data_IF_872694652240
#
_entry.id   IF_872694652240
#
_cell.length_a   1.000
_cell.length_b   1.000
_cell.length_c   1.000
_cell.angle_alpha   90.00
_cell.angle_beta   90.00
_cell.angle_gamma   90.00
#
_symmetry.space_group_name_H-M   'P 1'
#
loop_
_entity.id
_entity.type
_entity.pdbx_description
1 polymer ?
#
# COMPACT_ATOMS: atom_id res chain seq x y z
N UNK A 1 8.12 7.06 -18.96
CA UNK A 1 7.76 8.93 -19.32
C UNK A 1 6.67 9.17 -17.77
N UNK A 2 7.81 10.09 -17.30
CA UNK A 2 7.14 10.54 -15.64
C UNK A 2 5.90 11.22 -15.78
N UNK A 3 4.76 10.92 -16.14
CA UNK A 3 3.63 11.24 -15.86
C UNK A 3 3.80 12.55 -14.87
N UNK A 4 3.78 13.87 -15.30
CA UNK A 4 3.46 15.06 -14.55
C UNK A 4 2.37 15.27 -13.88
N UNK A 5 2.13 14.26 -13.15
CA UNK A 5 0.99 15.16 -12.09
C UNK A 5 1.36 16.16 -11.00
N UNK A 6 0.54 17.18 -11.06
CA UNK A 6 0.67 17.98 -9.58
C UNK A 6 1.19 17.38 -8.56
N UNK A 7 2.14 16.75 -8.32
CA UNK A 7 2.50 16.31 -7.16
C UNK A 7 2.72 17.42 -5.69
N UNK A 8 2.19 18.27 -5.91
CA UNK A 8 1.41 19.31 -4.91
C UNK A 8 0.36 19.02 -4.41
N UNK A 9 -0.90 18.95 -6.08
CA UNK A 9 -1.68 18.31 -5.68
C UNK A 9 -2.22 17.13 -4.70
N UNK A 10 -0.91 16.55 -5.12
CA UNK A 10 -1.47 15.18 -4.80
C UNK A 10 -1.08 14.66 -3.17
N UNK A 11 0.37 16.32 -2.92
CA UNK A 11 0.64 15.70 -1.22
C UNK A 11 -0.06 16.32 -0.65
N UNK A 12 -1.68 17.50 -1.30
CA UNK A 12 -2.18 18.45 -0.28
C UNK A 12 -3.33 17.26 -0.10
N UNK A 13 -3.98 16.29 -1.16
CA UNK A 13 -4.54 15.59 -1.44
C UNK A 13 -4.48 14.14 0.13
N UNK A 14 -2.82 13.96 0.27
CA UNK A 14 -2.61 13.08 0.83
C UNK A 14 -2.63 13.19 2.72
N UNK A 15 -2.29 14.33 2.56
CA UNK A 15 -2.86 15.19 4.23
C UNK A 15 -4.35 14.15 5.04
N UNK A 16 -3.73 14.16 6.62
CA UNK A 16 -4.87 13.82 7.35
C UNK A 16 -6.27 14.78 6.84
N UNK A 17 -7.31 14.15 6.61
CA UNK A 17 -8.75 14.77 6.58
C UNK A 17 -9.05 14.66 5.23
N UNK A 18 -8.37 14.92 4.78
CA UNK A 18 -8.71 15.50 3.00
C UNK A 18 -9.06 14.35 2.47
N UNK A 19 -8.83 12.77 2.06
CA UNK A 19 -9.44 11.72 1.35
C UNK A 19 -9.49 10.55 2.55
N UNK A 20 -8.41 11.03 3.68
CA UNK A 20 -8.97 9.86 4.78
C UNK A 20 -8.66 10.54 5.90
N UNK A 21 -9.31 9.78 7.04
CA UNK A 21 -8.85 10.54 8.22
C UNK A 21 -7.14 10.58 9.00
N UNK A 22 -6.37 9.93 8.28
CA UNK A 22 -5.09 9.61 8.64
C UNK A 22 -4.35 9.92 7.93
N UNK A 23 -5.01 9.94 6.29
CA UNK A 23 -4.06 10.90 5.55
C UNK A 23 -3.05 9.41 5.25
N UNK A 24 -1.88 9.97 4.10
CA UNK A 24 -0.87 8.92 3.71
C UNK A 24 0.27 8.91 3.95
N UNK A 25 0.65 10.23 4.72
CA UNK A 25 2.26 10.60 5.12
C UNK A 25 2.81 9.68 5.99
N UNK A 26 1.84 9.42 7.23
CA UNK A 26 2.29 9.03 8.65
C UNK A 26 2.89 10.21 9.18
N UNK A 27 4.01 10.21 9.44
CA UNK A 27 5.15 11.26 10.44
C UNK A 27 5.95 11.95 9.30
N UNK A 28 5.51 11.03 7.81
CA UNK A 28 6.60 11.80 6.85
C UNK A 28 6.59 13.07 6.35
N UNK A 29 8.08 14.35 6.37
CA UNK A 29 7.95 15.92 6.06
C UNK A 29 8.22 15.60 4.72
N UNK A 30 9.28 14.50 4.22
CA UNK A 30 9.67 14.80 2.96
C UNK A 30 8.75 14.98 2.10
N UNK A 31 9.67 15.80 0.47
CA UNK A 31 8.35 15.62 -0.60
C UNK A 31 8.67 14.85 -0.97
N UNK A 32 7.41 14.48 -1.75
CA UNK A 32 6.68 13.02 -2.23
C UNK A 32 8.41 12.11 -3.42
N UNK A 33 8.83 13.25 -4.12
CA UNK A 33 9.43 12.42 -4.71
C UNK A 33 10.66 12.60 -3.90
N UNK A 34 11.20 12.84 -3.15
CA UNK A 34 12.55 11.77 -2.05
C UNK A 34 11.62 10.39 -1.43
N UNK A 35 10.45 10.66 -1.03
CA UNK A 35 9.65 9.17 -0.61
C UNK A 35 9.85 8.57 -1.46
N UNK A 36 9.69 8.84 -2.95
CA UNK A 36 9.22 7.90 -3.51
C UNK A 36 11.01 6.87 -4.57
N UNK A 37 11.98 8.25 -4.39
CA UNK A 37 13.36 7.85 -4.44
C UNK A 37 13.80 6.89 -3.36
N UNK A 38 13.46 7.03 -2.05
CA UNK A 38 13.89 6.46 -1.40
C UNK A 38 13.29 4.82 -1.42
N UNK A 39 12.10 4.81 -1.63
CA UNK A 39 11.58 3.35 -1.51
C UNK A 39 11.71 2.97 -3.22
N UNK A 40 12.28 3.02 -3.74
CA UNK A 40 12.68 2.51 -5.55
C UNK A 40 14.21 2.06 -5.22
N UNK A 41 15.23 3.34 -4.45
CA UNK A 41 16.65 2.64 -3.90
C UNK A 41 16.35 1.36 -2.88
N UNK A 42 15.43 1.25 -1.90
CA UNK A 42 15.31 0.01 -1.48
C UNK A 42 14.58 -1.25 -2.07
N UNK A 43 13.08 -0.87 -3.07
CA UNK A 43 12.80 -1.90 -3.91
C UNK A 43 14.89 -2.66 -4.76
N UNK A 44 15.61 -1.60 -5.22
CA UNK A 44 16.23 -2.22 -6.21
C UNK A 44 17.58 -3.23 -5.38
N UNK A 45 17.64 -2.58 -4.03
CA UNK A 45 18.31 -2.96 -3.00
C UNK A 45 18.10 -4.17 -2.68
N UNK A 46 17.17 -4.20 -2.49
CA UNK A 46 16.17 -5.98 -1.93
C UNK A 46 15.77 -6.62 -3.17
N UNK A 47 16.48 -6.57 -4.24
CA UNK A 47 15.76 -7.12 -5.35
C UNK A 47 14.17 -7.62 -5.70
N UNK A 48 13.43 -6.28 -5.21
CA UNK A 48 12.13 -6.47 -5.44
C UNK A 48 11.69 -5.45 -6.62
N UNK A 49 10.73 -5.99 -7.43
CA UNK A 49 9.60 -5.57 -8.33
C UNK A 49 8.58 -5.04 -7.77
N UNK A 50 7.89 -3.67 -8.30
CA UNK A 50 6.85 -3.03 -8.05
C UNK A 50 5.46 -3.94 -8.47
N UNK A 51 5.73 -4.48 -9.59
CA UNK A 51 4.57 -5.18 -10.43
C UNK A 51 3.97 -6.21 -9.66
N UNK A 52 5.76 -7.35 -9.63
CA UNK A 52 5.32 -8.23 -9.52
C UNK A 52 5.09 -8.74 -7.43
N UNK A 53 5.14 -7.35 -6.75
CA UNK A 53 4.65 -7.50 -5.37
C UNK A 53 3.41 -6.69 -5.28
N UNK A 54 3.29 -6.05 -6.13
CA UNK A 54 1.76 -5.62 -6.46
C UNK A 54 0.62 -7.05 -6.58
N UNK A 55 0.80 -7.80 -7.37
CA UNK A 55 0.31 -8.68 -8.17
C UNK A 55 0.29 -10.11 -6.66
N UNK A 56 1.47 -10.06 -5.84
CA UNK A 56 1.57 -10.80 -4.87
C UNK A 56 0.49 -10.66 -3.80
N UNK A 57 0.30 -8.81 -3.27
CA UNK A 57 -0.76 -8.07 -2.74
C UNK A 57 -2.07 -8.77 -2.95
N UNK A 58 -2.47 -8.34 -4.09
CA UNK A 58 -3.55 -9.03 -5.20
C UNK A 58 -4.23 -9.96 -4.84
N UNK A 59 -3.22 -11.00 -4.92
CA UNK A 59 -3.43 -12.95 -4.78
C UNK A 59 -3.63 -12.62 -3.55
N UNK A 60 -3.23 -12.15 -2.64
CA UNK A 60 -3.74 -12.97 -1.07
C UNK A 60 -4.85 -11.86 -0.44
N UNK A 61 -5.08 -10.55 -1.10
CA UNK A 61 -6.00 -9.56 -0.50
C UNK A 61 -7.42 -10.68 -1.54
N UNK A 62 -7.42 -11.16 -2.33
CA UNK A 62 -8.28 -12.17 -3.51
C UNK A 62 -8.51 -13.14 -2.57
N UNK A 63 -7.53 -14.12 -2.07
CA UNK A 63 -7.80 -15.16 -1.39
C UNK A 63 -8.14 -15.03 0.12
N UNK A 64 -7.85 -13.76 0.67
CA UNK A 64 -8.24 -13.31 2.07
C UNK A 64 -9.70 -13.46 2.35
N UNK A 65 -10.30 -12.94 0.88
CA UNK A 65 -11.55 -11.90 0.85
C UNK A 65 -12.95 -13.44 1.21
N UNK A 66 -12.22 -14.71 0.76
CA UNK A 66 -12.82 -16.01 1.38
C UNK A 66 -13.24 -16.19 2.55
N UNK A 67 -12.30 -15.55 3.46
CA UNK A 67 -12.77 -15.72 4.91
C UNK A 67 -13.97 -15.05 5.29
N UNK A 68 -14.60 -13.75 4.68
CA UNK A 68 -15.79 -12.92 4.75
C UNK A 68 -15.67 -12.33 5.97
N UNK A 69 -14.75 -11.68 6.29
CA UNK A 69 -13.87 -10.99 7.22
C UNK A 69 -13.35 -11.34 8.26
N UNK A 70 -13.40 -12.43 8.79
CA UNK A 70 -12.58 -13.42 9.34
C UNK A 70 -11.12 -13.62 8.90
N UNK A 71 -10.35 -14.13 9.88
CA UNK A 71 -8.68 -14.47 9.43
C UNK A 71 -8.71 -15.68 8.78
N UNK A 72 -8.22 -16.03 7.70
CA UNK A 72 -8.00 -17.36 6.71
C UNK A 72 -6.47 -17.62 6.88
N UNK A 73 -6.05 -18.81 6.91
CA UNK A 73 -4.90 -19.27 6.47
C UNK A 73 -4.75 -19.27 4.98
N UNK A 74 -4.08 -18.45 4.59
CA UNK A 74 -3.67 -18.46 2.89
C UNK A 74 -2.09 -19.17 2.75
N UNK A 75 -1.87 -19.85 2.09
CA UNK A 75 -1.21 -20.71 1.23
C UNK A 75 -0.18 -21.48 2.66
N UNK A 76 -0.93 -22.00 3.59
CA UNK A 76 -0.20 -22.53 4.70
C UNK A 76 0.79 -21.82 5.82
N UNK A 77 0.98 -20.41 5.48
CA UNK A 77 1.91 -19.48 6.07
C UNK A 77 1.21 -17.98 6.21
N UNK A 78 0.48 -17.70 5.40
CA UNK A 78 0.17 -16.07 5.86
C UNK A 78 -1.41 -16.28 6.19
N UNK A 79 -1.52 -15.49 7.89
CA UNK A 79 -2.69 -15.18 8.13
C UNK A 79 -3.32 -13.94 7.34
N UNK A 80 -4.47 -14.36 6.93
CA UNK A 80 -4.72 -13.21 6.23
C UNK A 80 -6.40 -12.75 6.63
N UNK A 81 -6.52 -11.24 6.82
CA UNK A 81 -8.12 -10.85 7.01
C UNK A 81 -8.64 -9.65 5.95
N UNK A 82 -9.47 -9.81 5.21
CA UNK A 82 -10.10 -8.88 4.23
C UNK A 82 -10.99 -7.96 4.77
N UNK A 83 -11.27 -7.13 5.42
CA UNK A 83 -12.14 -5.56 5.57
C UNK A 83 -12.41 -4.90 4.51
N UNK A 84 -14.06 -4.76 4.13
CA UNK A 84 -14.46 -4.28 3.12
C UNK A 84 -15.59 -3.32 3.83
N UNK A 85 -15.13 -2.12 3.38
CA UNK A 85 -15.67 -0.72 3.94
C UNK A 85 -16.89 -0.49 2.70
N UNK A 86 -17.79 -0.18 3.01
CA UNK A 86 -18.72 0.87 1.83
C UNK A 86 -17.65 1.80 1.71
N UNK A 87 -18.23 2.24 0.02
CA UNK A 87 -17.51 3.32 -0.83
C UNK A 87 -16.43 2.89 -1.22
N UNK A 88 -15.64 4.03 -2.07
CA UNK A 88 -14.72 4.64 -2.67
C UNK A 88 -13.81 5.55 -2.46
N UNK A 89 -12.30 5.24 -2.72
CA UNK A 89 -11.55 6.08 -2.23
C UNK A 89 -10.59 6.70 -3.58
N UNK A 90 -10.90 7.82 -3.73
CA UNK A 90 -10.16 8.74 -5.22
C UNK A 90 -8.38 8.52 -4.75
N UNK A 91 -7.79 7.89 -6.16
CA UNK A 91 -6.50 8.08 -5.82
C UNK A 91 -5.79 9.44 -5.99
N UNK A 92 -4.80 10.03 -5.04
CA UNK A 92 -4.29 11.14 -4.79
C UNK A 92 -3.64 12.04 -6.16
N UNK A 93 -3.23 11.52 -7.08
CA UNK A 93 -3.21 11.33 -8.00
C UNK A 93 -4.15 11.76 -9.00
N UNK A 94 -4.85 11.43 -8.91
CA UNK A 94 -6.24 11.90 -9.88
C UNK A 94 -6.64 10.36 -10.41
N UNK A 95 -5.99 9.79 -11.04
CA UNK A 95 -6.01 8.78 -11.92
C UNK A 95 -6.66 7.38 -11.78
N UNK A 96 -7.69 7.51 -10.69
CA UNK A 96 -8.47 6.11 -10.43
C UNK A 96 -9.30 6.29 -8.96
N UNK A 97 -10.63 5.56 -9.07
CA UNK A 97 -11.06 5.18 -7.89
C UNK A 97 -10.87 3.58 -7.23
N UNK A 98 -10.69 3.72 -5.81
CA UNK A 98 -10.65 2.37 -5.37
C UNK A 98 -11.45 2.02 -4.60
N UNK A 99 -11.58 0.54 -3.89
CA UNK A 99 -12.71 0.10 -3.37
C UNK A 99 -11.93 0.52 -1.44
N UNK A 100 -12.78 1.02 -0.82
CA UNK A 100 -12.22 1.18 0.65
C UNK A 100 -12.09 0.12 1.20
N UNK A 101 -11.47 -0.78 1.33
CA UNK A 101 -11.09 -1.91 2.25
C UNK A 101 -9.50 -2.05 3.16
N UNK A 102 -9.43 -2.97 3.83
CA UNK A 102 -8.12 -2.80 4.61
C UNK A 102 -7.71 -4.69 4.24
N UNK A 103 -6.88 -4.74 4.14
CA UNK A 103 -6.29 -6.22 4.03
C UNK A 103 -4.95 -6.19 5.11
N UNK A 104 -5.38 -7.05 5.92
CA UNK A 104 -3.88 -7.02 6.95
C UNK A 104 -3.39 -8.70 6.66
N UNK A 105 -2.14 -9.18 6.54
CA UNK A 105 -1.40 -10.13 6.34
C UNK A 105 -0.65 -9.68 7.42
N UNK A 106 -0.03 -11.16 7.91
CA UNK A 106 0.50 -11.61 8.93
C UNK A 106 1.60 -12.74 8.40
N UNK A 107 3.07 -12.85 8.91
CA UNK A 107 3.56 -14.23 8.78
C UNK A 107 4.46 -13.99 9.77
N UNK A 108 5.11 -14.99 10.81
CA UNK A 108 5.36 -14.91 11.91
C UNK A 108 5.48 -13.49 12.48
N UNK A 109 6.47 -12.69 12.60
CA UNK A 109 6.62 -12.07 13.30
C UNK A 109 6.19 -10.42 12.59
N UNK A 110 6.31 -10.62 11.19
CA UNK A 110 5.83 -9.80 10.37
C UNK A 110 4.79 -9.23 9.96
N UNK A 111 4.16 -8.11 9.58
CA UNK A 111 2.80 -7.63 9.71
C UNK A 111 2.55 -6.82 8.65
N UNK A 112 1.28 -6.86 7.52
CA UNK A 112 1.46 -4.97 6.76
C UNK A 112 -0.08 -5.20 7.16
N UNK A 113 -0.13 -3.56 6.54
CA UNK A 113 -1.53 -3.31 5.94
C UNK A 113 -1.99 -2.53 5.26
N UNK A 114 -2.69 -3.06 4.00
CA UNK A 114 -2.65 -2.56 2.87
C UNK A 114 -4.20 -2.27 2.51
N UNK A 115 -4.57 -1.75 1.18
CA UNK A 115 -5.66 -1.37 0.49
C UNK A 115 -5.60 -1.62 -0.89
N UNK A 116 -7.01 -1.73 -1.63
CA UNK A 116 -6.66 -1.71 -3.04
C UNK A 116 -5.75 -0.56 -3.86
N UNK A 117 -6.13 0.90 -3.26
CA UNK A 117 -5.54 1.53 -3.42
C UNK A 117 -4.17 2.01 -2.73
N UNK A 118 -3.68 1.21 -1.90
CA UNK A 118 -2.26 0.90 -1.54
C UNK A 118 -1.57 0.38 -2.47
N UNK A 119 -2.11 -0.94 -3.56
CA UNK A 119 -1.89 -1.53 -4.56
C UNK A 119 -1.62 -0.85 -5.56
N UNK A 120 -2.00 -0.07 -5.79
CA UNK A 120 -2.44 1.70 -7.03
C UNK A 120 -1.43 1.96 -7.12
N UNK A 121 -0.93 2.60 -5.49
CA UNK A 121 -0.26 3.51 -5.28
C UNK A 121 1.49 2.89 -5.17
N UNK A 122 1.45 1.93 -5.02
CA UNK A 122 3.04 1.54 -4.79
C UNK A 122 3.46 0.71 -6.67
N UNK A 123 2.02 0.03 -7.33
CA UNK A 123 2.42 -0.16 -8.42
C UNK A 123 2.57 0.67 -9.74
N UNK A 124 1.62 1.99 -9.40
CA UNK A 124 1.82 2.62 -10.78
C UNK A 124 2.67 4.11 -10.36
N UNK A 125 2.67 4.48 -9.09
CA UNK A 125 3.33 5.44 -8.70
C UNK A 125 4.92 5.17 -7.48
N UNK A 126 4.84 4.13 -7.36
CA UNK A 126 5.87 3.50 -6.66
C UNK A 126 6.12 4.05 -5.27
N UNK A 127 4.87 4.36 -4.71
CA UNK A 127 4.46 5.19 -3.84
C UNK A 127 4.51 4.39 -2.23
N UNK A 128 5.15 3.68 -1.02
CA UNK A 128 4.77 2.73 -0.43
C UNK A 128 4.20 3.37 0.86
N UNK A 129 3.90 4.68 0.59
CA UNK A 129 3.59 5.20 1.71
C UNK A 129 4.07 5.97 2.75
N UNK A 130 3.66 7.21 3.11
CA UNK A 130 5.12 8.00 4.21
C UNK A 130 5.13 7.38 5.20
N UNK A 131 6.12 7.20 5.87
CA UNK A 131 7.03 6.53 7.49
C UNK A 131 5.87 6.91 8.90
N UNK A 132 5.41 5.65 9.02
CA UNK A 132 4.82 5.43 10.13
C UNK A 132 2.89 6.27 9.57
N UNK A 133 2.88 6.39 8.01
CA UNK A 133 1.37 5.92 7.98
C UNK A 133 0.84 4.26 8.52
N UNK A 134 -0.31 4.11 8.78
CA UNK A 134 -0.84 2.86 8.91
C UNK A 134 -0.86 1.61 7.51
N UNK A 135 -0.97 2.54 7.01
CA UNK A 135 -0.59 1.97 5.33
C UNK A 135 0.56 1.57 4.53
N UNK A 136 1.50 1.98 5.31
CA UNK A 136 2.80 1.57 5.09
C UNK A 136 3.41 0.45 4.37
N UNK A 137 3.82 0.26 2.68
CA UNK A 137 4.35 -1.09 2.28
C UNK A 137 5.45 -0.87 2.31
N UNK A 138 6.29 -0.64 3.73
CA UNK A 138 7.75 -1.21 3.75
C UNK A 138 8.38 -2.17 3.16
N UNK A 139 9.35 -1.40 2.50
CA UNK A 139 10.27 -2.60 1.31
C UNK A 139 10.85 -3.75 2.31
N UNK A 140 11.51 -3.22 3.44
CA UNK A 140 12.32 -4.31 4.60
C UNK A 140 11.03 -4.82 4.65
N UNK A 141 10.06 -4.71 5.57
CA UNK A 141 8.84 -5.98 5.84
C UNK A 141 8.62 -6.78 4.87
N UNK A 142 7.94 -6.15 3.60
CA UNK A 142 7.97 -6.76 1.98
C UNK A 142 8.68 -7.87 1.94
N UNK A 143 9.94 -7.80 1.45
CA UNK A 143 10.80 -8.71 1.57
C UNK A 143 11.23 -9.60 2.74
N UNK A 144 11.03 -9.53 4.06
CA UNK A 144 10.85 -10.35 4.76
C UNK A 144 9.52 -11.85 5.00
N UNK A 145 8.31 -10.61 4.71
CA UNK A 145 7.04 -11.41 4.60
C UNK A 145 7.06 -11.95 3.33
N UNK A 146 7.20 -11.40 2.41
CA UNK A 146 7.21 -12.17 0.96
C UNK A 146 7.72 -12.99 0.26
N UNK A 147 9.27 -13.31 1.22
CA UNK A 147 10.45 -14.21 0.55
C UNK A 147 11.28 -13.00 -0.84
#
# INVERSE_FOLDING_TARGET
MKMNYDERAAYERMKPGVLTSVGFLGKDTRPLSDIIAADEELFRALALDFDQVADRLETLARKGAEGLGEPITVEGQFLVKSDEARGKLPCPYGDGLYHKNAVSVQRGEDSIIYSDLSIHLLRVHHFCQGEGSPFRLDPVVLKRLLG
#
